data_IF_272223182334
#
_entry.id   IF_272223182334
#
_cell.length_a   1.000
_cell.length_b   1.000
_cell.length_c   1.000
_cell.angle_alpha   90.00
_cell.angle_beta   90.00
_cell.angle_gamma   90.00
#
_symmetry.space_group_name_H-M   'P 1'
#
loop_
_entity.id
_entity.type
_entity.pdbx_description
1 polymer ?
#
# COMPACT_ATOMS: atom_id res chain seq x y z
N UNK A 1 -5.13 15.92 5.92
CA UNK A 1 -4.68 14.65 6.56
C UNK A 1 -3.88 13.73 5.37
N UNK A 2 -2.57 13.91 5.23
CA UNK A 2 -1.76 13.37 4.57
C UNK A 2 -1.81 12.05 4.24
N UNK A 3 -1.86 11.37 3.23
CA UNK A 3 -1.54 10.23 2.72
C UNK A 3 -0.69 9.65 2.19
N UNK A 4 0.09 8.42 2.59
CA UNK A 4 0.97 7.80 1.71
C UNK A 4 0.11 6.68 0.81
N UNK A 5 0.42 6.22 -0.57
CA UNK A 5 0.06 5.57 -1.36
C UNK A 5 0.83 3.88 -1.62
N UNK A 6 0.67 2.93 -1.33
CA UNK A 6 1.39 2.07 -1.61
C UNK A 6 0.91 1.51 -2.80
N UNK A 7 1.42 1.64 -4.12
CA UNK A 7 0.95 1.22 -5.55
C UNK A 7 1.42 -0.71 -5.68
N UNK A 8 0.18 -0.76 -6.05
CA UNK A 8 0.65 -2.58 -6.32
C UNK A 8 0.07 -2.98 -7.48
N UNK A 9 0.68 -4.22 -7.99
CA UNK A 9 0.95 -4.58 -9.74
C UNK A 9 -0.66 -4.94 -9.49
N UNK A 10 -1.57 -6.04 -9.01
CA UNK A 10 -2.88 -6.43 -8.77
C UNK A 10 -3.71 -6.12 -7.69
N UNK A 11 -4.65 -6.23 -7.91
CA UNK A 11 -5.90 -6.18 -6.87
C UNK A 11 -5.72 -7.27 -5.92
N UNK A 12 -5.44 -8.74 -5.77
CA UNK A 12 -4.59 -9.47 -5.19
C UNK A 12 -3.78 -9.18 -3.99
N UNK A 13 -2.73 -8.46 -4.85
CA UNK A 13 -1.84 -8.05 -4.06
C UNK A 13 -2.07 -7.00 -3.44
N UNK A 14 -2.75 -5.92 -3.53
CA UNK A 14 -3.16 -4.82 -2.91
C UNK A 14 -4.41 -5.40 -1.42
N UNK A 15 -4.70 -6.71 -1.71
CA UNK A 15 -5.81 -6.74 -0.53
C UNK A 15 -5.09 -7.94 -0.03
N UNK A 16 -4.00 -8.48 -0.25
CA UNK A 16 -2.71 -8.87 0.81
C UNK A 16 -2.26 -7.98 1.57
N UNK A 17 -2.23 -7.03 0.96
CA UNK A 17 -1.09 -6.00 2.03
C UNK A 17 -2.13 -4.78 2.82
N UNK A 18 -2.97 -4.71 2.70
CA UNK A 18 -4.52 -4.12 3.39
C UNK A 18 -4.44 -5.17 4.26
N UNK A 19 -4.87 -6.53 4.21
CA UNK A 19 -4.81 -7.24 5.29
C UNK A 19 -3.35 -7.18 6.38
N UNK A 20 -2.29 -7.79 5.61
CA UNK A 20 -0.89 -7.32 6.48
C UNK A 20 -0.78 -6.48 7.18
N UNK A 21 -1.22 -5.16 6.69
CA UNK A 21 -1.12 -3.80 7.50
C UNK A 21 -2.20 -3.61 8.19
N UNK A 22 -3.52 -3.99 8.21
CA UNK A 22 -4.54 -4.50 9.20
C UNK A 22 -4.66 -4.90 10.78
N UNK A 23 -3.41 -6.17 9.92
CA UNK A 23 -2.81 -7.17 11.11
C UNK A 23 -1.48 -6.80 11.92
N UNK A 24 -1.01 -5.05 11.69
CA UNK A 24 -0.04 -3.99 12.28
C UNK A 24 -0.75 -3.34 13.06
N UNK A 25 -2.05 -2.93 13.20
CA UNK A 25 -2.76 -1.73 13.16
C UNK A 25 -2.98 -0.77 12.21
N UNK A 26 -2.24 -0.70 10.97
CA UNK A 26 -2.31 0.20 10.34
C UNK A 26 -3.35 -0.26 9.45
N UNK A 27 -4.45 0.59 9.29
CA UNK A 27 -5.81 0.92 8.66
C UNK A 27 -5.34 1.48 6.72
N UNK A 28 -5.57 0.22 5.94
CA UNK A 28 -5.08 0.71 4.93
C UNK A 28 -6.67 0.70 4.18
N UNK A 29 -6.82 1.26 2.78
CA UNK A 29 -7.87 1.48 2.22
C UNK A 29 -7.22 1.05 0.47
N UNK A 30 -7.89 0.34 0.20
CA UNK A 30 -7.83 0.31 -1.36
C UNK A 30 -8.25 0.99 -2.18
N UNK A 31 -7.25 1.44 -3.35
CA UNK A 31 -7.85 2.92 -3.72
C UNK A 31 -7.31 2.76 -5.58
N UNK A 32 -8.13 3.43 -6.73
CA UNK A 32 -7.11 3.28 -7.60
C UNK A 32 -6.07 4.54 -7.66
N UNK A 33 -5.13 4.03 -8.23
CA UNK A 33 -3.84 5.18 -8.06
C UNK A 33 -3.91 6.17 -8.78
N UNK A 34 -3.76 7.60 -8.64
CA UNK A 34 -3.76 8.73 -9.94
C UNK A 34 -3.04 8.30 -11.19
N UNK A 35 -3.95 8.88 -12.22
CA UNK A 35 -2.95 8.15 -13.78
C UNK A 35 -1.36 8.13 -13.67
N UNK A 36 -1.03 9.03 -13.50
CA UNK A 36 0.53 9.58 -13.52
C UNK A 36 1.65 8.72 -12.31
N UNK A 37 0.36 7.76 -11.35
CA UNK A 37 1.24 6.73 -11.03
C UNK A 37 1.28 5.25 -11.40
N UNK A 38 -0.07 4.88 -12.31
CA UNK A 38 -0.28 3.33 -13.06
C UNK A 38 0.63 3.41 -13.94
N UNK A 39 0.76 2.42 -13.67
CA UNK A 39 1.87 1.83 -15.04
C UNK A 39 0.68 0.79 -15.67
N UNK A 40 1.26 -0.03 -16.74
CA UNK A 40 0.46 -0.48 -17.75
C UNK A 40 -0.11 -2.53 -16.80
N UNK A 41 1.10 -2.67 -15.46
CA UNK A 41 0.74 -3.99 -14.59
C UNK A 41 0.14 -3.39 -13.23
N UNK A 42 0.54 -2.26 -12.76
CA UNK A 42 -0.19 -1.76 -11.20
C UNK A 42 -1.36 -0.28 -11.77
N UNK A 43 -2.61 -1.07 -10.93
CA UNK A 43 -3.96 -0.27 -11.48
C UNK A 43 -4.36 -0.22 -9.84
N UNK A 44 -4.13 -0.62 -8.65
CA UNK A 44 -3.94 -0.55 -7.16
C UNK A 44 -3.15 -0.19 -6.56
N UNK A 45 -3.67 0.26 -5.62
CA UNK A 45 -2.96 0.74 -4.22
C UNK A 45 -3.61 0.34 -3.09
N UNK A 46 -3.07 0.62 -1.93
CA UNK A 46 -3.45 0.79 -0.64
C UNK A 46 -2.81 2.16 0.04
N UNK A 47 -4.10 3.08 0.35
CA UNK A 47 -3.91 4.33 0.99
C UNK A 47 -3.74 4.08 2.86
N UNK A 48 -2.65 4.75 3.27
CA UNK A 48 -2.44 4.52 4.47
C UNK A 48 -2.04 6.04 5.26
N UNK A 49 -2.38 6.41 5.85
CA UNK A 49 -2.52 7.54 6.92
C UNK A 49 -0.82 7.74 6.98
N UNK A 50 -0.19 9.03 6.52
CA UNK A 50 1.12 9.22 6.54
C UNK A 50 1.78 8.99 8.26
N UNK A 51 1.40 9.00 8.99
CA UNK A 51 1.60 8.89 10.76
C UNK A 51 1.69 7.22 10.76
N UNK A 52 1.43 6.53 9.67
CA UNK A 52 1.36 5.56 9.79
C UNK A 52 2.39 4.23 9.18
N UNK A 53 3.00 5.04 8.27
CA UNK A 53 4.00 4.76 6.80
C UNK A 53 5.25 3.66 7.99
N UNK A 54 5.73 4.55 8.68
CA UNK A 54 6.87 3.91 9.64
C UNK A 54 6.36 2.40 10.46
N UNK A 55 5.20 2.15 10.52
CA UNK A 55 4.36 1.27 11.08
C UNK A 55 4.47 -0.07 9.45
N UNK A 56 4.44 0.75 8.84
CA UNK A 56 3.48 -0.06 7.19
C UNK A 56 4.71 -0.68 6.67
N UNK A 57 5.88 0.45 7.06
CA UNK A 57 7.33 -0.08 6.22
C UNK A 57 7.80 -1.56 7.29
N UNK A 58 7.78 -0.96 8.31
CA UNK A 58 8.72 -2.46 9.31
C UNK A 58 7.77 -3.37 8.87
N UNK A 59 6.60 -3.35 8.89
CA UNK A 59 5.80 -4.34 8.77
C UNK A 59 5.90 -5.05 7.24
N UNK A 60 6.06 -4.33 6.72
CA UNK A 60 6.55 -4.63 5.14
C UNK A 60 7.79 -5.68 4.69
N UNK A 61 8.89 -4.70 5.44
CA UNK A 61 10.12 -5.46 5.97
C UNK A 61 9.77 -6.87 6.51
N UNK A 62 9.21 -6.78 7.62
CA UNK A 62 9.12 -8.48 8.25
C UNK A 62 8.56 -9.15 7.15
N UNK A 63 7.27 -9.00 6.87
CA UNK A 63 6.78 -9.75 5.71
C UNK A 63 7.62 -10.05 4.17
N UNK A 64 8.67 -9.40 4.09
CA UNK A 64 9.42 -9.57 2.80
C UNK A 64 8.23 -8.63 1.56
N UNK A 65 7.49 -7.89 1.63
CA UNK A 65 6.64 -7.53 0.56
C UNK A 65 7.36 -5.73 0.29
N UNK A 66 7.39 -5.79 -1.06
CA UNK A 66 7.76 -4.49 -1.30
C UNK A 66 6.80 -3.99 -2.54
N UNK A 67 6.04 -2.78 -2.20
CA UNK A 67 4.85 -2.37 -2.98
C UNK A 67 6.07 -2.23 -4.53
N UNK A 68 5.36 -1.65 -5.54
CA UNK A 68 5.86 -1.25 -6.86
C UNK A 68 6.34 0.37 -6.72
N UNK A 69 5.59 1.00 -6.34
CA UNK A 69 5.86 2.43 -6.00
C UNK A 69 5.00 3.01 -4.65
N UNK A 70 6.01 3.93 -3.78
CA UNK A 70 5.53 4.51 -2.78
C UNK A 70 5.40 6.07 -2.99
N UNK A 71 4.09 6.68 -2.78
CA UNK A 71 4.21 7.92 -3.10
C UNK A 71 3.34 8.60 -1.69
#
# INVERSE_FOLDING_TARGET
MEKTLLICQSQTEALALQRMLAGAGVTGRIVRPPRQYTNRSCSFAVSIPRCSFMTAQQRMRDKNFVPCKIV
#
